data_IF_594560389012
#
_entry.id   IF_594560389012
#
_cell.length_a   1.000
_cell.length_b   1.000
_cell.length_c   1.000
_cell.angle_alpha   90.00
_cell.angle_beta   90.00
_cell.angle_gamma   90.00
#
_symmetry.space_group_name_H-M   'P 1'
#
loop_
_entity.id
_entity.type
_entity.pdbx_description
1 polymer ?
#
# COMPACT_ATOMS: atom_id res chain seq x y z
N UNK A 1 37.76 -24.89 -18.37
CA UNK A 1 37.19 -24.20 -18.00
C UNK A 1 35.55 -24.45 -18.59
N UNK A 2 34.69 -25.26 -17.98
CA UNK A 2 33.57 -25.17 -19.14
C UNK A 2 32.44 -24.31 -19.28
N UNK A 3 32.72 -23.90 -20.94
CA UNK A 3 31.71 -23.52 -21.77
C UNK A 3 30.03 -23.09 -20.83
N UNK A 4 29.33 -24.12 -20.65
CA UNK A 4 28.00 -24.29 -20.19
C UNK A 4 28.50 -23.13 -18.95
N UNK A 5 29.14 -23.11 -17.98
CA UNK A 5 29.76 -22.10 -16.85
C UNK A 5 29.45 -20.91 -17.44
N UNK A 6 29.76 -20.17 -18.51
CA UNK A 6 29.85 -18.83 -19.08
C UNK A 6 28.51 -18.84 -19.73
N UNK A 7 27.91 -19.85 -20.47
CA UNK A 7 26.78 -19.50 -20.54
C UNK A 7 25.24 -18.90 -19.81
N UNK A 8 25.48 -19.58 -18.67
CA UNK A 8 24.23 -19.84 -17.64
C UNK A 8 24.96 -18.28 -16.77
N UNK A 9 25.92 -17.48 -16.62
CA UNK A 9 26.23 -16.54 -16.39
C UNK A 9 25.50 -15.09 -17.60
N UNK A 10 25.41 -15.35 -18.45
CA UNK A 10 24.84 -14.37 -19.50
C UNK A 10 23.16 -14.36 -19.67
N UNK A 11 22.60 -15.56 -18.74
CA UNK A 11 20.91 -15.21 -18.71
C UNK A 11 20.27 -14.62 -17.96
N UNK A 12 20.62 -14.76 -16.82
CA UNK A 12 20.28 -14.42 -15.15
C UNK A 12 19.79 -12.89 -15.75
N UNK A 13 20.65 -11.99 -16.18
CA UNK A 13 19.80 -10.24 -16.38
C UNK A 13 18.96 -10.11 -17.03
N UNK A 14 19.00 -11.24 -18.17
CA UNK A 14 17.64 -11.10 -18.92
C UNK A 14 16.37 -11.67 -18.68
N UNK A 15 17.09 -12.77 -17.32
CA UNK A 15 16.00 -12.92 -16.69
C UNK A 15 14.88 -12.22 -15.70
N UNK A 16 16.23 -11.23 -14.97
CA UNK A 16 15.74 -10.27 -14.22
C UNK A 16 15.12 -8.91 -14.95
N UNK A 17 15.91 -8.50 -16.54
CA UNK A 17 15.18 -7.83 -16.95
C UNK A 17 13.74 -7.88 -17.58
N UNK A 18 13.74 -9.11 -17.81
CA UNK A 18 12.11 -9.56 -18.42
C UNK A 18 10.97 -9.89 -17.41
N UNK A 19 11.65 -9.97 -15.69
CA UNK A 19 10.78 -9.83 -14.72
C UNK A 19 10.41 -8.59 -14.49
N UNK A 20 11.29 -7.82 -14.50
CA UNK A 20 11.35 -6.31 -14.22
C UNK A 20 10.62 -5.55 -15.23
N UNK A 21 10.20 -6.28 -16.31
CA UNK A 21 9.37 -5.79 -18.00
C UNK A 21 7.87 -6.28 -17.28
N UNK A 22 7.68 -7.59 -16.92
CA UNK A 22 6.66 -7.78 -16.58
C UNK A 22 5.56 -7.32 -15.40
N UNK A 23 6.59 -7.09 -14.49
CA UNK A 23 6.40 -6.28 -13.51
C UNK A 23 5.78 -4.50 -13.79
N UNK A 24 6.49 -4.02 -14.18
CA UNK A 24 6.15 -2.86 -15.07
C UNK A 24 5.29 -2.93 -15.47
N UNK A 25 4.66 -4.21 -16.38
CA UNK A 25 3.41 -4.13 -17.19
C UNK A 25 2.32 -4.31 -15.72
N UNK A 26 2.26 -5.00 -15.64
CA UNK A 26 1.98 -5.53 -14.49
C UNK A 26 1.14 -4.23 -13.92
N UNK A 27 2.37 -3.93 -13.01
CA UNK A 27 1.93 -2.11 -12.17
C UNK A 27 1.49 -1.11 -13.22
N UNK A 28 1.90 -1.34 -15.07
CA UNK A 28 1.00 -0.28 -15.72
C UNK A 28 -0.64 -0.60 -16.25
N UNK A 29 -0.98 -2.23 -15.70
CA UNK A 29 -2.08 -2.31 -15.74
C UNK A 29 -3.33 -2.29 -14.70
N UNK A 30 -2.78 -2.11 -13.47
CA UNK A 30 -3.37 -1.84 -12.00
C UNK A 30 -4.21 -0.53 -12.43
N UNK A 31 -5.42 -0.63 -12.38
CA UNK A 31 -6.48 0.81 -12.14
C UNK A 31 -5.76 1.69 -11.21
N UNK A 32 -5.28 3.50 -11.97
CA UNK A 32 -4.89 4.42 -10.82
C UNK A 32 -6.13 4.24 -10.07
N UNK A 33 -6.26 3.72 -8.48
CA UNK A 33 -6.95 4.00 -7.86
C UNK A 33 -6.45 5.12 -7.18
N UNK A 34 -6.98 6.54 -7.40
CA UNK A 34 -7.22 7.47 -7.43
C UNK A 34 -5.84 8.80 -6.82
N UNK A 35 -5.91 10.05 -6.85
CA UNK A 35 -4.61 10.80 -7.09
C UNK A 35 -3.91 10.90 -5.49
N UNK A 36 -4.09 9.21 -4.42
CA UNK A 36 -3.60 9.96 -3.32
C UNK A 36 -1.90 9.51 -3.48
N UNK A 37 -0.78 10.12 -3.21
CA UNK A 37 0.63 9.85 -3.26
C UNK A 37 0.69 8.41 -2.78
N UNK A 38 0.12 8.16 -1.06
CA UNK A 38 0.28 6.97 -0.54
C UNK A 38 0.05 5.84 -1.51
N UNK A 39 -1.38 5.66 -2.07
CA UNK A 39 -1.77 4.84 -2.87
C UNK A 39 -1.01 4.46 -3.70
N UNK A 40 0.29 5.20 -4.67
CA UNK A 40 0.58 5.21 -5.70
C UNK A 40 1.94 4.09 -5.21
N UNK A 41 2.45 4.98 -3.84
CA UNK A 41 3.89 3.75 -3.12
C UNK A 41 3.28 3.07 -2.32
N UNK A 42 1.84 2.31 -1.78
CA UNK A 42 1.28 1.25 -1.59
C UNK A 42 1.14 0.20 -2.72
N UNK A 43 0.72 0.55 -3.71
CA UNK A 43 0.68 -0.56 -4.72
C UNK A 43 1.45 -0.73 -5.94
N UNK A 44 2.69 0.04 -6.00
CA UNK A 44 4.19 -0.38 -5.64
C UNK A 44 4.63 -1.13 -4.85
N UNK A 45 4.43 -1.05 -3.93
CA UNK A 45 4.41 -2.45 -2.70
C UNK A 45 4.06 -3.94 -2.95
N UNK A 46 2.50 -3.57 -3.71
CA UNK A 46 2.14 -4.85 -4.33
C UNK A 46 3.06 -5.86 -5.30
N UNK A 47 3.27 -4.74 -5.88
CA UNK A 47 4.67 -6.01 -6.64
C UNK A 47 5.57 -6.34 -5.54
N UNK A 48 5.94 -6.02 -4.69
CA UNK A 48 6.98 -6.83 -3.69
C UNK A 48 6.29 -8.13 -4.07
N UNK A 49 5.52 -8.52 -4.18
CA UNK A 49 4.94 -9.71 -3.98
C UNK A 49 5.54 -11.17 -5.03
N UNK A 50 5.79 -10.23 -5.97
CA UNK A 50 6.43 -10.45 -7.27
C UNK A 50 7.98 -9.95 -7.35
N UNK A 51 8.50 -9.34 -7.03
CA UNK A 51 10.52 -8.81 -7.13
C UNK A 51 10.77 -9.16 -6.06
N UNK A 52 10.16 -9.45 -5.01
CA UNK A 52 11.25 -10.58 -3.62
C UNK A 52 11.19 -11.73 -4.06
N UNK A 53 10.52 -12.72 -4.48
CA UNK A 53 11.44 -13.83 -4.97
C UNK A 53 11.80 -13.85 -5.99
N UNK A 54 11.75 -13.26 -7.19
CA UNK A 54 12.78 -13.02 -7.93
C UNK A 54 13.98 -12.90 -7.86
N UNK A 55 14.05 -12.00 -6.87
CA UNK A 55 15.61 -10.99 -6.30
C UNK A 55 16.06 -12.01 -5.38
N UNK A 56 15.38 -12.97 -4.61
CA UNK A 56 16.01 -13.96 -3.72
C UNK A 56 16.30 -15.08 -4.31
N UNK A 57 15.77 -15.28 -5.35
CA UNK A 57 16.22 -16.79 -6.42
C UNK A 57 17.28 -16.06 -7.19
N UNK A 58 17.56 -15.03 -8.18
CA UNK A 58 18.54 -14.43 -8.72
C UNK A 58 20.08 -14.63 -8.03
N UNK A 59 20.09 -13.97 -6.61
CA UNK A 59 20.95 -13.86 -5.62
C UNK A 59 21.79 -15.50 -5.20
N UNK A 60 20.16 -16.08 -4.62
CA UNK A 60 20.81 -17.68 -4.70
C UNK A 60 21.25 -18.38 -5.57
N UNK A 61 20.80 -18.16 -6.64
CA UNK A 61 21.41 -18.56 -8.52
C UNK A 61 23.06 -18.63 -8.75
N UNK A 62 22.77 -16.91 -8.10
CA UNK A 62 24.60 -16.75 -7.95
C UNK A 62 25.61 -16.89 -7.47
N UNK A 63 25.09 -17.28 -6.08
CA UNK A 63 25.85 -17.99 -4.85
C UNK A 63 26.25 -19.18 -5.12
N UNK A 64 24.76 -19.82 -5.69
CA UNK A 64 25.30 -21.24 -6.11
C UNK A 64 26.01 -21.28 -7.23
N UNK A 65 26.26 -20.72 -7.93
CA UNK A 65 26.82 -21.06 -9.18
C UNK A 65 28.54 -20.60 -8.85
N UNK A 66 28.55 -19.49 -8.22
CA UNK A 66 29.89 -18.85 -7.22
C UNK A 66 30.44 -20.33 -6.65
N UNK A 67 29.50 -21.28 -5.67
CA UNK A 67 30.06 -22.10 -5.38
C UNK A 67 30.48 -23.29 -5.72
N UNK A 68 29.63 -23.75 -7.11
CA UNK A 68 29.88 -25.12 -7.87
C UNK A 68 31.37 -24.33 -8.81
N UNK A 69 31.66 -23.29 -8.89
CA UNK A 69 32.92 -22.59 -9.71
C UNK A 69 33.94 -22.92 -8.63
N UNK A 70 34.05 -23.57 -7.22
CA UNK A 70 34.68 -22.97 -6.23
C UNK A 70 35.48 -21.92 -5.50
N UNK A 71 34.84 -20.90 -6.02
CA UNK A 71 35.13 -19.60 -5.40
C UNK A 71 35.38 -19.33 -4.12
N UNK A 72 34.25 -19.86 -3.20
CA UNK A 72 34.19 -20.18 -1.72
C UNK A 72 35.30 -21.61 -1.41
N UNK A 73 35.97 -22.02 -1.91
CA UNK A 73 37.28 -23.28 -1.28
C UNK A 73 37.96 -22.42 -0.66
N UNK A 74 38.73 -21.59 -0.98
CA UNK A 74 39.63 -21.17 -0.09
C UNK A 74 39.16 -19.57 1.02
N UNK A 75 40.00 -19.65 1.68
CA UNK A 75 39.97 -18.46 3.18
C UNK A 75 40.59 -17.36 1.99
N UNK A 76 39.38 -16.62 2.49
CA UNK A 76 40.10 -15.25 1.12
C UNK A 76 39.53 -14.03 2.68
N UNK A 77 40.44 -13.11 2.47
CA UNK A 77 40.20 -11.53 3.31
C UNK A 77 39.27 -11.06 3.35
N UNK A 78 39.07 -10.21 4.56
CA UNK A 78 37.29 -9.91 4.58
C UNK A 78 36.63 -9.22 3.44
N UNK A 79 37.69 -8.22 2.89
CA UNK A 79 37.92 -7.25 1.42
C UNK A 79 37.04 -7.99 0.65
N UNK A 80 38.03 -9.03 0.22
CA UNK A 80 37.29 -10.30 -0.80
C UNK A 80 35.90 -11.38 -0.96
N UNK A 81 35.27 -11.50 0.69
CA UNK A 81 34.63 -11.82 1.10
C UNK A 81 33.41 -11.16 0.69
N UNK A 82 34.00 -10.05 1.10
CA UNK A 82 32.26 -8.96 0.67
C UNK A 82 32.56 -8.51 -0.86
N UNK A 83 33.70 -8.04 -1.23
CA UNK A 83 33.38 -8.00 -2.51
C UNK A 83 32.48 -9.52 -3.28
N UNK A 84 32.79 -10.75 -2.99
CA UNK A 84 31.78 -11.55 -3.36
C UNK A 84 30.34 -11.76 -3.03
N UNK A 85 30.16 -11.15 -1.80
CA UNK A 85 28.62 -10.90 -1.00
C UNK A 85 28.06 -9.64 -2.27
N UNK A 86 28.97 -8.85 -2.87
CA UNK A 86 28.30 -7.63 -3.31
C UNK A 86 27.84 -8.25 -4.22
N UNK A 87 28.84 -9.01 -5.44
CA UNK A 87 28.75 -9.65 -6.53
C UNK A 87 27.11 -10.18 -6.54
N UNK A 88 27.13 -10.81 -5.78
CA UNK A 88 25.83 -11.93 -5.19
C UNK A 88 24.61 -10.94 -5.42
N UNK A 89 24.94 -10.02 -4.45
CA UNK A 89 23.39 -9.19 -3.64
C UNK A 89 23.44 -8.09 -4.57
N UNK A 90 24.22 -7.61 -4.68
CA UNK A 90 23.85 -5.47 -5.45
C UNK A 90 23.05 -5.75 -6.73
N UNK A 91 23.40 -6.58 -7.87
CA UNK A 91 22.93 -6.87 -9.05
C UNK A 91 21.41 -7.29 -9.10
N UNK A 92 20.88 -8.32 -7.71
CA UNK A 92 19.37 -8.85 -7.58
C UNK A 92 18.91 -7.68 -6.99
N UNK A 93 19.00 -7.22 -6.12
CA UNK A 93 18.69 -6.03 -5.03
C UNK A 93 18.55 -4.71 -6.25
N UNK A 94 19.31 -4.38 -6.57
CA UNK A 94 19.49 -3.33 -8.18
C UNK A 94 18.08 -3.60 -8.35
N UNK A 95 18.16 -4.62 -9.47
CA UNK A 95 17.10 -4.74 -10.68
C UNK A 95 16.01 -4.52 -9.55
N UNK A 96 15.15 -5.56 -8.33
CA UNK A 96 14.43 -5.10 -7.49
C UNK A 96 14.24 -3.44 -6.94
N UNK A 97 14.99 -2.72 -6.67
CA UNK A 97 15.01 -1.52 -6.33
C UNK A 97 14.50 -0.86 -7.62
N UNK A 98 15.33 -1.15 -8.94
CA UNK A 98 14.52 -0.40 -10.09
C UNK A 98 13.35 -0.63 -10.35
N UNK A 99 13.02 -1.55 -10.36
CA UNK A 99 11.32 -2.01 -10.35
C UNK A 99 10.06 -1.30 -9.56
N UNK A 100 10.81 -1.33 -8.29
CA UNK A 100 9.85 -0.33 -7.18
C UNK A 100 9.83 1.14 -7.38
N UNK A 101 11.13 1.31 -8.26
CA UNK A 101 11.21 3.04 -8.13
C UNK A 101 10.88 3.39 -9.69
N UNK A 102 10.59 2.62 -10.38
CA UNK A 102 10.45 2.57 -11.81
C UNK A 102 8.54 2.74 -11.71
N UNK A 103 8.37 1.61 -11.11
CA UNK A 103 6.54 0.93 -10.51
C UNK A 103 6.01 2.51 -9.75
N UNK A 104 6.72 3.05 -8.98
CA UNK A 104 6.25 4.35 -8.07
C UNK A 104 6.23 5.69 -8.44
N UNK A 105 7.08 5.68 -9.93
CA UNK A 105 7.24 6.95 -10.75
C UNK A 105 6.07 6.52 -11.78
N UNK A 106 6.03 5.55 -12.50
CA UNK A 106 4.80 5.39 -13.24
C UNK A 106 3.10 5.80 -12.74
N UNK A 107 3.42 5.25 -11.33
CA UNK A 107 1.98 6.05 -10.60
C UNK A 107 1.99 7.30 -9.80
N UNK A 108 2.64 7.53 -9.87
CA UNK A 108 3.43 9.37 -9.58
C UNK A 108 2.95 10.19 -11.12
N UNK A 109 3.48 9.75 -12.13
CA UNK A 109 3.26 10.07 -13.40
C UNK A 109 1.72 10.16 -14.10
N UNK A 110 1.02 8.86 -13.45
CA UNK A 110 -0.23 9.22 -13.58
C UNK A 110 -1.58 9.98 -12.92
N UNK A 111 -0.97 10.69 -11.99
CA UNK A 111 -1.75 11.50 -11.03
C UNK A 111 -1.68 12.07 -9.79
N UNK A 112 -0.49 11.11 -9.55
CA UNK A 112 0.08 11.40 -7.89
C UNK A 112 1.19 12.26 -7.85
N UNK A 113 1.43 12.74 -6.80
CA UNK A 113 2.70 13.51 -6.34
C UNK A 113 3.96 13.19 -5.83
N UNK A 114 5.18 13.50 -5.94
CA UNK A 114 6.31 12.87 -5.47
C UNK A 114 6.79 13.89 -4.46
N UNK A 115 5.99 13.24 -3.17
CA UNK A 115 6.65 14.40 -1.68
C UNK A 115 7.52 13.43 -0.71
N UNK A 116 7.46 14.06 -0.27
CA UNK A 116 8.17 13.20 0.87
C UNK A 116 8.54 12.01 1.44
N UNK A 117 6.51 12.19 1.69
CA UNK A 117 5.93 10.55 2.27
C UNK A 117 6.30 9.33 1.46
N UNK A 118 6.10 9.36 0.40
CA UNK A 118 6.48 8.39 -0.97
C UNK A 118 7.92 8.07 -0.48
N UNK A 119 8.92 9.02 -0.39
CA UNK A 119 10.36 8.26 -0.67
C UNK A 119 10.41 7.54 1.02
N UNK A 120 9.71 8.15 2.23
CA UNK A 120 9.74 7.20 3.28
C UNK A 120 9.30 6.04 3.13
N UNK A 121 8.18 5.66 2.62
CA UNK A 121 7.40 4.44 2.45
C UNK A 121 8.18 3.49 1.08
N UNK A 122 8.85 4.27 0.44
CA UNK A 122 9.84 3.56 -0.54
C UNK A 122 11.16 2.53 -0.53
N UNK A 123 11.53 3.48 0.80
CA UNK A 123 13.25 3.39 0.67
C UNK A 123 13.18 2.15 1.95
N UNK A 124 12.24 1.94 2.52
CA UNK A 124 12.46 0.54 3.58
C UNK A 124 12.42 -0.37 2.52
N UNK A 125 11.32 -0.55 1.47
CA UNK A 125 11.28 -1.59 0.59
C UNK A 125 12.15 -1.38 -0.99
N UNK A 126 12.57 -0.66 -0.81
CA UNK A 126 13.76 -0.55 -1.38
C UNK A 126 15.24 -1.59 -0.79
N UNK A 127 15.37 -0.94 0.63
CA UNK A 127 16.50 -1.56 1.14
C UNK A 127 15.98 -3.63 1.41
N UNK A 128 14.57 -3.68 1.37
CA UNK A 128 14.52 -5.13 1.48
C UNK A 128 14.53 -5.86 0.92
N UNK A 129 14.58 -5.16 -0.44
CA UNK A 129 14.91 -5.89 -1.42
C UNK A 129 16.77 -6.29 -1.66
N UNK A 130 17.45 -5.72 -0.48
CA UNK A 130 18.84 -6.46 -0.55
C UNK A 130 19.04 -6.93 0.93
N UNK A 131 18.20 -6.96 2.14
CA UNK A 131 17.79 -7.75 2.86
C UNK A 131 17.70 -9.34 2.32
N UNK A 132 16.69 -9.34 1.30
CA UNK A 132 16.09 -10.76 0.54
C UNK A 132 16.96 -11.21 -0.30
N UNK A 133 17.67 -10.06 -1.05
CA UNK A 133 18.68 -10.90 -2.17
C UNK A 133 19.54 -11.16 -0.90
N UNK A 134 20.12 -10.45 0.03
CA UNK A 134 21.94 -11.36 0.87
C UNK A 134 21.26 -12.65 1.38
N UNK A 135 19.86 -12.91 1.72
CA UNK A 135 19.00 -14.22 2.27
C UNK A 135 19.25 -15.43 1.35
N UNK A 136 19.03 -14.85 -0.13
CA UNK A 136 18.84 -15.72 -1.40
C UNK A 136 20.25 -16.14 -1.64
N UNK A 137 21.33 -14.95 -1.45
CA UNK A 137 22.65 -15.52 -1.20
C UNK A 137 23.46 -16.01 -0.26
N UNK A 138 22.90 -15.81 0.93
CA UNK A 138 23.05 -17.18 1.42
C UNK A 138 22.83 -18.59 1.86
N UNK A 139 21.18 -18.65 0.97
CA UNK A 139 20.97 -20.17 0.86
C UNK A 139 21.71 -20.42 -0.31
N UNK A 140 22.22 -19.85 -1.68
CA UNK A 140 22.84 -20.62 -2.83
C UNK A 140 24.03 -20.95 -2.26
N UNK A 141 24.80 -20.14 -0.89
CA UNK A 141 26.07 -20.88 -0.39
C UNK A 141 26.13 -21.76 0.46
N UNK A 142 24.98 -22.02 0.72
CA UNK A 142 25.10 -23.11 2.05
C UNK A 142 24.39 -23.96 1.30
N UNK A 143 23.30 -24.35 0.69
CA UNK A 143 22.09 -25.06 0.28
C UNK A 143 22.28 -26.23 -1.22
N UNK A 144 22.44 -27.02 -1.48
CA UNK A 144 22.18 -27.64 -2.96
C UNK A 144 20.99 -26.45 -3.87
N UNK A 145 21.25 -26.19 -5.35
CA UNK A 145 20.34 -25.31 -5.78
C UNK A 145 19.18 -25.49 -6.05
N UNK A 146 18.75 -27.11 -6.17
CA UNK A 146 17.88 -27.65 -5.88
C UNK A 146 16.90 -27.28 -4.94
N UNK A 147 17.34 -26.83 -3.59
CA UNK A 147 16.76 -26.70 -2.47
C UNK A 147 16.70 -24.68 -2.28
N UNK A 148 18.01 -24.59 -2.56
CA UNK A 148 17.69 -23.38 -2.23
C UNK A 148 17.28 -21.97 -3.17
N UNK A 149 17.36 -22.86 -5.08
CA UNK A 149 15.92 -21.48 -5.37
C UNK A 149 14.50 -21.72 -4.60
N UNK A 150 13.82 -22.99 -4.33
CA UNK A 150 12.33 -22.71 -4.10
C UNK A 150 12.08 -21.99 -2.58
N UNK A 151 13.40 -22.38 -1.53
CA UNK A 151 13.56 -21.74 -0.53
C UNK A 151 13.48 -20.20 -0.53
N UNK A 152 14.35 -19.97 -1.64
CA UNK A 152 14.88 -18.78 -1.77
C UNK A 152 13.39 -17.99 -2.09
N UNK A 153 12.64 -18.48 -3.22
CA UNK A 153 11.37 -18.08 -3.56
C UNK A 153 10.10 -18.00 -2.80
N UNK A 154 10.25 -19.32 -1.97
CA UNK A 154 9.38 -18.88 -0.76
C UNK A 154 9.83 -17.63 0.27
N UNK A 155 10.50 -17.84 0.79
CA UNK A 155 11.11 -16.61 1.83
C UNK A 155 10.89 -15.49 1.11
N UNK A 156 11.54 -15.25 0.07
CA UNK A 156 10.66 -13.69 -1.04
C UNK A 156 9.43 -13.55 -0.83
N UNK A 157 9.22 -14.68 -0.83
CA UNK A 157 6.96 -14.21 -0.71
C UNK A 157 6.59 -14.29 0.59
N UNK A 158 7.47 -14.65 1.59
CA UNK A 158 6.73 -14.76 2.86
C UNK A 158 7.62 -13.13 3.45
N UNK A 159 8.41 -12.77 3.00
CA UNK A 159 8.43 -11.73 3.35
C UNK A 159 7.97 -10.03 2.86
N UNK A 160 7.30 -10.75 1.75
CA UNK A 160 5.87 -9.54 1.34
C UNK A 160 4.44 -10.31 2.24
N UNK A 161 4.20 -11.32 2.38
CA UNK A 161 2.47 -11.79 2.16
C UNK A 161 2.98 -11.96 3.96
N UNK A 162 3.90 -12.18 4.96
CA UNK A 162 3.65 -12.76 6.15
C UNK A 162 3.39 -11.26 7.28
N UNK A 163 3.98 -9.97 7.00
CA UNK A 163 3.54 -8.78 7.73
C UNK A 163 2.73 -8.33 7.26
N UNK A 164 2.27 -8.23 6.06
CA UNK A 164 0.74 -8.16 5.88
C UNK A 164 -0.91 -8.85 6.05
N UNK A 165 -0.03 -10.32 6.77
CA UNK A 165 -1.17 -10.99 7.50
C UNK A 165 -1.01 -11.20 8.70
N UNK A 166 -0.11 -10.18 9.52
CA UNK A 166 -0.27 -9.90 10.54
C UNK A 166 -0.96 -8.90 11.46
N UNK A 167 -1.84 -9.58 12.90
CA UNK A 167 -2.45 -8.49 14.26
C UNK A 167 -1.91 -6.56 13.46
N UNK A 168 -2.45 -6.08 13.77
CA UNK A 168 -1.74 -4.81 14.18
C UNK A 168 -1.18 -4.89 15.40
N UNK A 169 0.13 -4.02 15.48
CA UNK A 169 1.24 -3.85 16.79
C UNK A 169 2.55 -3.95 16.27
N UNK A 170 3.43 -3.50 17.12
CA UNK A 170 4.55 -3.64 17.22
C UNK A 170 5.54 -4.45 16.07
N UNK A 171 4.88 -5.68 16.07
CA UNK A 171 5.77 -7.08 15.42
C UNK A 171 5.80 -6.55 13.92
N UNK A 172 4.28 -6.22 14.01
CA UNK A 172 4.21 -5.92 12.39
C UNK A 172 4.15 -4.44 11.78
N UNK A 173 4.48 -3.23 12.51
CA UNK A 173 5.36 -2.12 12.32
C UNK A 173 6.96 -2.21 12.22
N UNK A 174 7.55 -3.50 12.69
CA UNK A 174 8.80 -3.50 12.40
C UNK A 174 9.01 -4.67 11.08
N UNK A 175 8.04 -5.66 10.81
CA UNK A 175 7.78 -6.85 9.68
C UNK A 175 7.59 -5.46 8.38
N UNK A 176 6.31 -4.67 8.07
CA UNK A 176 6.13 -4.31 7.32
C UNK A 176 5.13 -2.56 7.53
N UNK A 177 4.97 -2.00 6.71
CA UNK A 177 4.04 -0.99 6.87
C UNK A 177 2.18 -1.64 7.23
N UNK A 178 1.93 -0.33 8.21
CA UNK A 178 0.52 -0.81 8.07
C UNK A 178 -0.30 -1.19 7.21
N UNK A 179 -1.37 -2.21 7.32
CA UNK A 179 -2.07 -2.16 6.08
C UNK A 179 -3.60 -2.24 6.23
N UNK A 180 -4.03 -1.21 7.29
CA UNK A 180 -4.95 -0.03 7.01
C UNK A 180 -5.39 0.69 5.83
N UNK A 181 -5.01 0.12 4.60
CA UNK A 181 -5.53 0.35 3.27
C UNK A 181 -7.03 0.59 3.43
N UNK A 182 -7.36 2.06 2.44
CA UNK A 182 -8.71 1.99 1.93
C UNK A 182 -8.58 3.34 2.56
N UNK A 183 -7.79 4.18 3.59
CA UNK A 183 -8.92 5.73 3.59
C UNK A 183 -7.79 6.42 3.43
N UNK A 184 -8.23 7.62 2.04
CA UNK A 184 -7.12 9.26 2.26
C UNK A 184 -6.84 9.84 3.17
N UNK A 185 -7.45 9.27 4.79
CA UNK A 185 -7.50 10.13 6.00
C UNK A 185 -6.08 10.08 6.70
N UNK A 186 -5.33 8.96 6.64
CA UNK A 186 -4.42 8.22 7.44
C UNK A 186 -3.29 8.08 6.52
N UNK A 187 -1.73 8.66 7.56
CA UNK A 187 -0.72 7.92 6.55
C UNK A 187 0.01 7.63 7.62
N UNK A 188 0.92 6.46 7.62
CA UNK A 188 2.04 5.72 8.28
C UNK A 188 3.00 6.72 9.05
N UNK A 189 2.50 6.92 10.20
CA UNK A 189 3.55 8.04 11.63
C UNK A 189 5.34 7.79 10.96
N UNK A 190 5.79 9.01 10.77
CA UNK A 190 7.40 8.49 11.01
C UNK A 190 7.83 7.41 11.88
N UNK A 191 7.90 7.17 13.04
CA UNK A 191 7.78 5.93 13.74
C UNK A 191 7.88 4.55 13.07
N UNK A 192 6.57 4.80 12.18
CA UNK A 192 6.11 3.08 11.78
C UNK A 192 7.14 2.70 10.81
N UNK A 193 7.42 3.75 9.74
CA UNK A 193 8.26 3.53 8.57
C UNK A 193 9.69 3.68 9.13
N UNK A 194 9.83 3.95 10.15
CA UNK A 194 11.85 3.90 10.81
C UNK A 194 11.73 2.58 11.28
N UNK A 195 11.01 2.45 12.30
CA UNK A 195 10.61 1.10 12.72
C UNK A 195 10.94 0.02 11.54
N UNK A 196 9.63 -0.15 10.39
CA UNK A 196 10.15 -1.13 9.61
C UNK A 196 11.88 -1.25 8.87
N UNK A 197 12.15 0.15 8.19
CA UNK A 197 13.57 0.59 7.90
C UNK A 197 14.75 -0.35 8.99
N UNK A 198 14.69 0.24 10.08
CA UNK A 198 15.74 -0.23 11.34
C UNK A 198 15.33 -2.04 10.98
N UNK A 199 14.55 -2.74 11.20
CA UNK A 199 14.23 -4.18 11.37
C UNK A 199 14.90 -4.71 9.85
N UNK A 200 14.79 -4.11 8.85
CA UNK A 200 15.28 -4.73 7.72
C UNK A 200 16.52 -4.26 7.29
N UNK A 201 17.29 -3.05 7.92
CA UNK A 201 18.49 -2.90 7.76
C UNK A 201 19.38 -4.41 9.01
N UNK A 202 18.31 -4.35 10.18
CA UNK A 202 19.38 -5.12 11.08
C UNK A 202 19.00 -6.93 10.41
N UNK A 203 18.26 -7.04 9.32
CA UNK A 203 17.75 -8.26 8.69
C UNK A 203 19.24 -8.62 7.69
N UNK A 204 19.52 -7.20 7.03
CA UNK A 204 20.62 -6.76 6.38
C UNK A 204 21.78 -7.15 6.72
N UNK A 205 22.01 -7.10 7.94
CA UNK A 205 23.16 -7.06 9.10
C UNK A 205 23.51 -8.31 9.78
N UNK A 206 22.40 -9.41 9.80
CA UNK A 206 22.31 -10.50 10.27
C UNK A 206 22.98 -11.19 9.05
N UNK A 207 22.45 -11.06 7.73
CA UNK A 207 22.53 -11.81 6.67
C UNK A 207 24.26 -11.34 6.36
N UNK A 208 24.67 -10.07 6.92
CA UNK A 208 26.12 -10.17 6.16
C UNK A 208 27.20 -10.69 7.41
N UNK A 209 26.38 -10.52 8.45
CA UNK A 209 27.18 -11.52 9.95
C UNK A 209 27.47 -12.64 9.36
N UNK A 210 25.97 -13.33 9.13
CA UNK A 210 26.31 -14.68 8.85
C UNK A 210 27.41 -15.42 7.73
N UNK A 211 27.12 -14.35 6.59
CA UNK A 211 28.27 -14.21 5.40
C UNK A 211 29.62 -14.36 6.30
N UNK A 212 29.88 -13.42 6.50
CA UNK A 212 31.30 -13.21 7.41
C UNK A 212 31.78 -14.28 8.21
N UNK A 213 30.89 -14.56 9.05
CA UNK A 213 30.87 -15.87 10.13
C UNK A 213 31.32 -16.84 9.33
N UNK A 214 30.63 -17.60 7.97
CA UNK A 214 30.55 -18.59 7.11
C UNK A 214 32.41 -18.68 6.82
N UNK A 215 32.94 -17.32 6.32
CA UNK A 215 33.90 -17.01 6.52
C UNK A 215 35.42 -16.91 7.40
N UNK A 216 35.06 -17.65 8.48
CA UNK A 216 35.67 -17.24 9.73
C UNK A 216 36.29 -15.96 10.13
N UNK A 217 35.11 -14.77 9.59
CA UNK A 217 35.93 -13.46 10.02
C UNK A 217 35.47 -13.03 11.32
N UNK A 218 35.54 -13.85 12.22
CA UNK A 218 34.35 -13.67 13.61
C UNK A 218 34.62 -12.28 14.39
N UNK A 219 35.72 -11.26 14.32
CA UNK A 219 35.95 -10.18 14.59
C UNK A 219 34.66 -9.35 14.07
N UNK A 220 34.74 -9.21 12.51
CA UNK A 220 33.77 -8.44 11.54
C UNK A 220 32.41 -9.20 11.85
N UNK A 221 31.98 -11.11 11.71
CA UNK A 221 31.16 -11.37 12.15
C UNK A 221 30.40 -10.86 13.48
N UNK A 222 31.23 -10.88 15.06
CA UNK A 222 30.18 -9.86 15.93
C UNK A 222 29.72 -8.43 16.12
N UNK A 223 30.65 -7.75 15.24
CA UNK A 223 30.21 -6.45 15.37
C UNK A 223 29.17 -6.20 14.16
N UNK A 224 28.70 -7.05 13.45
CA UNK A 224 27.51 -6.52 12.87
C UNK A 224 26.53 -7.58 13.36
N UNK A 225 26.65 -8.66 14.15
CA UNK A 225 25.46 -9.29 15.17
C UNK A 225 25.06 -7.93 16.38
N UNK A 226 26.21 -7.29 16.92
CA UNK A 226 25.96 -6.24 17.59
C UNK A 226 25.25 -5.03 17.02
N UNK A 227 25.26 -5.01 15.49
CA UNK A 227 24.77 -3.68 15.05
C UNK A 227 23.74 -4.20 14.85
N UNK A 228 23.45 -5.29 14.42
CA UNK A 228 21.92 -6.28 14.21
C UNK A 228 20.61 -6.26 15.12
N UNK A 229 21.67 -6.69 16.37
CA UNK A 229 21.12 -6.36 17.51
C UNK A 229 20.72 -4.92 17.96
N UNK A 230 21.43 -4.33 17.86
CA UNK A 230 21.03 -2.77 18.32
C UNK A 230 19.96 -2.04 17.31
N UNK A 231 19.85 -2.66 15.99
CA UNK A 231 19.38 -2.13 14.46
C UNK A 231 17.77 -2.62 15.11
N UNK A 232 17.89 -4.15 15.34
CA UNK A 232 16.16 -4.69 15.44
C UNK A 232 16.22 -4.08 17.57
N UNK A 233 16.81 -3.84 18.03
CA UNK A 233 16.30 -3.19 19.47
C UNK A 233 15.67 -1.91 19.19
N UNK A 234 15.95 -1.08 18.31
CA UNK A 234 16.05 0.26 18.06
C UNK A 234 14.42 0.82 17.64
N UNK A 235 14.72 -0.83 16.37
CA UNK A 235 13.29 -1.06 15.52
C UNK A 235 12.21 -1.29 17.27
N UNK A 236 12.55 -1.92 17.67
CA UNK A 236 11.30 -2.49 18.49
C UNK A 236 10.91 -1.17 19.62
N UNK A 237 11.92 -0.44 20.04
CA UNK A 237 11.43 0.59 20.65
C UNK A 237 10.93 1.57 20.01
N UNK A 238 11.20 1.79 18.78
CA UNK A 238 10.28 3.14 17.92
C UNK A 238 9.49 2.54 17.77
N UNK A 239 8.69 0.82 17.14
CA UNK A 239 7.68 0.41 17.18
C UNK A 239 6.92 0.26 18.48
N UNK A 240 7.21 0.29 19.60
CA UNK A 240 6.46 0.70 20.68
C UNK A 240 6.01 1.82 20.93
N UNK A 241 6.77 3.08 20.87
CA UNK A 241 6.67 4.06 20.92
C UNK A 241 5.87 4.61 20.15
N UNK A 242 5.35 4.41 19.29
CA UNK A 242 4.00 4.86 18.26
C UNK A 242 3.13 4.52 18.63
N UNK A 243 2.08 5.16 18.87
CA UNK A 243 0.99 4.94 19.44
C UNK A 243 0.08 4.13 18.07
N UNK A 244 -1.23 3.60 18.54
CA UNK A 244 -1.91 3.17 17.80
C UNK A 244 -1.23 1.64 17.10
N UNK A 245 -2.17 1.93 15.51
CA UNK A 245 -1.32 0.84 14.53
C UNK A 245 -0.34 1.32 13.56
N UNK A 246 0.18 2.36 13.90
CA UNK A 246 1.43 3.16 13.31
C UNK A 246 0.75 3.76 12.04
N UNK A 247 -0.48 4.18 12.62
CA UNK A 247 -1.21 5.45 11.68
C UNK A 247 -1.33 6.82 12.55
N UNK A 248 -1.40 7.89 11.75
CA UNK A 248 -1.64 9.27 12.35
C UNK A 248 -2.43 9.62 11.17
N UNK A 249 -3.37 10.35 11.68
CA UNK A 249 -4.46 11.39 10.81
C UNK A 249 -3.52 12.12 10.20
N UNK A 250 -3.82 12.71 8.53
CA UNK A 250 -3.01 13.54 8.00
C UNK A 250 -3.11 15.06 8.84
N UNK A 251 -2.27 15.35 8.50
CA UNK A 251 -2.28 16.90 9.13
C UNK A 251 -2.19 18.35 7.74
N UNK A 252 -2.84 17.78 6.67
CA UNK A 252 -2.52 18.57 5.28
C UNK A 252 -4.13 19.21 5.61
N UNK A 253 -3.84 20.33 5.62
CA UNK A 253 -5.64 21.08 5.45
C UNK A 253 -6.20 20.87 4.24
N UNK A 254 -7.01 20.58 4.12
CA UNK A 254 -8.54 20.37 2.62
C UNK A 254 -8.67 21.57 2.41
N UNK A 255 -8.95 21.73 1.16
CA UNK A 255 -9.17 22.83 0.84
C UNK A 255 -10.54 23.34 0.28
N UNK A 256 -11.11 24.25 0.27
CA UNK A 256 -12.68 24.41 0.17
C UNK A 256 -12.88 25.54 -0.28
N UNK A 257 -14.08 25.28 -0.95
CA UNK A 257 -14.37 26.38 -2.39
C UNK A 257 -16.31 25.86 -1.83
N UNK A 258 -16.66 27.17 -2.14
CA UNK A 258 -18.25 26.96 -2.07
C UNK A 258 -18.56 26.51 -3.24
N UNK A 259 -19.54 25.82 -3.27
CA UNK A 259 -20.28 25.24 -4.93
C UNK A 259 -21.94 25.64 -4.21
N UNK A 260 -22.33 26.83 -5.51
CA UNK A 260 -23.70 27.31 -5.29
C UNK A 260 -24.58 26.70 -6.41
N UNK A 261 -26.04 25.96 -6.38
CA UNK A 261 -26.82 26.11 -7.13
C UNK A 261 -28.15 26.32 -6.81
N UNK A 262 -28.75 27.56 -7.61
CA UNK A 262 -29.95 27.94 -7.10
C UNK A 262 -29.36 28.84 -5.89
N UNK A 263 -30.74 28.79 -4.83
CA UNK A 263 -30.34 29.02 -3.36
C UNK A 263 -29.78 28.25 -2.47
N UNK A 264 -28.99 26.86 -3.35
CA UNK A 264 -28.10 25.75 -2.22
C UNK A 264 -26.96 26.64 -2.30
N UNK A 265 -26.40 26.41 -1.75
CA UNK A 265 -24.39 26.54 -1.13
C UNK A 265 -23.89 25.80 0.04
N UNK A 266 -22.96 24.93 -0.73
CA UNK A 266 -22.63 23.91 0.09
C UNK A 266 -20.69 24.19 0.05
N UNK A 267 -20.02 23.72 0.89
CA UNK A 267 -18.50 23.95 0.68
C UNK A 267 -18.33 22.56 0.61
N UNK A 268 -17.76 22.62 -0.61
CA UNK A 268 -16.85 21.73 -1.06
C UNK A 268 -14.94 21.51 -0.76
N UNK A 269 -14.71 20.87 0.52
CA UNK A 269 -13.59 20.60 0.88
C UNK A 269 -12.78 18.89 0.39
N UNK A 270 -11.79 19.61 -0.34
CA UNK A 270 -10.63 18.53 -1.17
C UNK A 270 -9.16 18.25 -0.68
N UNK A 271 -8.50 17.35 -0.52
CA UNK A 271 -7.54 17.12 -0.66
C UNK A 271 -6.69 17.72 -1.61
N UNK A 272 -5.09 18.41 -1.39
CA UNK A 272 -4.54 19.26 -2.12
C UNK A 272 -4.15 18.36 -3.98
N UNK A 273 -3.99 16.82 -3.64
CA UNK A 273 -4.05 16.25 -4.56
C UNK A 273 -5.39 15.81 -5.41
N UNK A 274 -6.23 16.14 -5.05
CA UNK A 274 -7.58 16.06 -5.78
C UNK A 274 -7.70 18.08 -6.20
N UNK A 275 -7.00 18.52 -6.47
CA UNK A 275 -7.66 19.76 -6.60
C UNK A 275 -7.77 20.14 -7.75
N UNK A 276 -6.67 19.28 -9.19
CA UNK A 276 -7.24 19.53 -9.94
C UNK A 276 -8.60 19.13 -10.98
N UNK A 277 -9.27 17.81 -10.08
CA UNK A 277 -10.75 17.20 -10.35
C UNK A 277 -11.64 18.46 -9.54
N UNK A 278 -11.23 19.70 -8.71
CA UNK A 278 -12.24 20.52 -8.21
C UNK A 278 -13.50 20.90 -9.31
N UNK A 279 -12.83 21.03 -10.60
CA UNK A 279 -13.75 21.76 -11.66
C UNK A 279 -15.29 20.65 -11.85
N UNK A 280 -14.70 19.32 -12.22
CA UNK A 280 -15.69 18.06 -12.63
C UNK A 280 -16.00 17.90 -11.24
N UNK A 281 -15.87 17.41 -10.18
CA UNK A 281 -16.62 17.51 -8.87
C UNK A 281 -17.51 18.41 -8.19
N UNK A 282 -16.91 19.72 -8.48
CA UNK A 282 -18.22 20.92 -8.45
C UNK A 282 -19.49 20.70 -9.30
N UNK A 283 -18.91 20.43 -10.24
CA UNK A 283 -20.36 19.92 -11.59
C UNK A 283 -21.20 18.85 -10.95
N UNK A 284 -20.80 17.73 -11.02
CA UNK A 284 -21.25 16.35 -10.12
C UNK A 284 -21.93 17.13 -8.99
N UNK A 285 -21.16 17.89 -7.81
CA UNK A 285 -22.00 18.45 -6.85
C UNK A 285 -23.24 19.19 -7.46
N UNK A 286 -23.32 19.80 -8.25
CA UNK A 286 -24.47 20.80 -8.82
C UNK A 286 -25.34 19.84 -9.06
N UNK A 287 -25.16 18.86 -9.94
CA UNK A 287 -25.79 18.09 -10.46
C UNK A 287 -26.88 17.60 -9.27
N UNK A 288 -26.15 16.77 -8.35
CA UNK A 288 -26.60 16.05 -6.88
C UNK A 288 -27.83 17.22 -6.36
N UNK A 289 -27.00 18.46 -6.07
CA UNK A 289 -27.79 19.31 -5.36
C UNK A 289 -29.36 19.72 -6.57
N UNK A 290 -29.19 19.78 -7.42
CA UNK A 290 -30.36 19.91 -8.43
C UNK A 290 -31.37 18.72 -7.96
N UNK A 291 -30.71 17.20 -7.87
CA UNK A 291 -32.17 16.07 -7.64
C UNK A 291 -32.09 16.47 -5.90
N UNK A 292 -31.57 16.25 -5.12
CA UNK A 292 -31.92 17.22 -3.81
C UNK A 292 -33.09 18.06 -3.77
N UNK A 293 -32.63 19.35 -4.39
CA UNK A 293 -33.60 20.37 -4.49
C UNK A 293 -34.86 19.57 -4.82
N UNK A 294 -35.20 19.28 -6.47
CA UNK A 294 -36.25 18.59 -6.74
C UNK A 294 -37.25 17.79 -5.64
N UNK A 295 -36.37 16.55 -5.06
CA UNK A 295 -36.16 15.70 -3.78
C UNK A 295 -36.94 16.35 -2.20
N UNK A 296 -36.54 17.62 -2.24
CA UNK A 296 -36.75 18.60 -0.84
C UNK A 296 -35.68 17.91 -0.16
N UNK A 297 -34.77 16.98 -0.48
CA UNK A 297 -33.52 16.58 0.42
C UNK A 297 -33.26 17.48 1.22
N UNK A 298 -32.40 17.76 2.78
CA UNK A 298 -31.48 18.23 3.56
C UNK A 298 -30.37 18.66 2.52
N UNK A 299 -29.73 19.11 2.99
CA UNK A 299 -28.14 19.23 2.42
C UNK A 299 -27.70 19.85 3.88
N UNK A 300 -26.40 19.04 3.84
CA UNK A 300 -25.38 19.37 4.54
C UNK A 300 -25.09 20.83 4.56
N UNK A 301 -24.25 21.93 5.85
CA UNK A 301 -23.06 22.62 5.31
C UNK A 301 -22.39 22.64 4.33
N UNK A 302 -21.12 21.70 4.32
CA UNK A 302 -20.63 21.10 3.45
C UNK A 302 -19.96 20.00 3.31
N UNK A 303 -19.01 19.18 2.46
CA UNK A 303 -19.33 18.06 2.25
C UNK A 303 -17.28 17.93 1.88
N UNK A 304 -16.67 17.41 3.18
CA UNK A 304 -14.99 17.48 3.12
C UNK A 304 -14.65 15.92 3.08
N UNK A 305 -13.26 15.56 2.39
CA UNK A 305 -12.88 14.93 2.29
C UNK A 305 -12.09 14.57 3.39
N UNK A 306 -11.83 15.33 4.50
CA UNK A 306 -10.98 15.21 5.76
C UNK A 306 -12.44 14.96 7.13
N UNK A 307 -11.49 13.86 7.58
CA UNK A 307 -11.95 13.46 9.10
C UNK A 307 -11.77 14.25 10.02
N UNK A 308 -10.58 15.09 10.11
CA UNK A 308 -10.15 15.74 11.04
C UNK A 308 -10.93 16.97 11.46
N UNK A 309 -10.94 17.54 10.18
CA UNK A 309 -12.01 18.69 10.29
C UNK A 309 -13.86 19.02 9.95
N UNK A 310 -13.85 17.49 10.76
CA UNK A 310 -15.26 17.69 10.49
C UNK A 310 -16.14 18.65 11.46
N UNK A 311 -16.08 19.79 10.81
CA UNK A 311 -17.11 20.80 11.39
C UNK A 311 -18.91 20.26 11.52
N UNK A 312 -19.08 20.95 12.79
CA UNK A 312 -20.46 20.59 12.75
C UNK A 312 -21.40 20.77 11.38
N UNK A 313 -22.00 19.71 10.53
CA UNK A 313 -22.86 19.94 9.42
C UNK A 313 -22.08 19.86 8.51
N UNK A 314 -20.74 19.20 8.30
CA UNK A 314 -20.22 18.71 7.50
C UNK A 314 -20.14 17.39 7.02
N UNK A 315 -20.06 16.97 6.31
CA UNK A 315 -20.15 15.16 5.75
C UNK A 315 -18.93 14.50 5.02
N UNK A 316 -18.52 13.60 5.57
CA UNK A 316 -17.65 12.73 4.56
C UNK A 316 -17.76 11.98 3.43
N UNK A 317 -17.09 12.39 2.28
CA UNK A 317 -16.96 12.11 1.43
C UNK A 317 -15.65 11.51 0.20
N UNK A 318 -15.28 10.30 -0.06
CA UNK A 318 -14.67 9.86 -0.87
C UNK A 318 -14.28 10.45 -2.01
N UNK A 319 -13.70 11.34 -2.87
CA UNK A 319 -14.13 12.05 -3.90
C UNK A 319 -13.01 12.53 -5.29
N UNK A 320 -11.84 11.77 -5.06
CA UNK A 320 -10.56 11.13 -5.86
C UNK A 320 -10.73 10.32 -6.87
N UNK A 321 -12.11 9.97 -7.00
CA UNK A 321 -12.74 8.89 -8.19
C UNK A 321 -12.45 9.64 -9.46
N UNK A 322 -12.03 9.20 -10.48
CA UNK A 322 -12.35 9.95 -11.68
C UNK A 322 -13.52 9.63 -12.49
N UNK A 323 -14.26 8.27 -12.22
CA UNK A 323 -15.68 8.06 -12.48
C UNK A 323 -16.48 9.14 -12.22
N UNK A 324 -17.42 10.09 -12.99
CA UNK A 324 -18.13 11.01 -12.73
C UNK A 324 -19.71 9.88 -11.86
N UNK A 325 -20.02 9.07 -12.30
CA UNK A 325 -21.08 8.32 -11.70
C UNK A 325 -20.54 7.98 -10.08
N UNK A 326 -19.27 7.21 -9.89
CA UNK A 326 -18.70 6.66 -8.49
C UNK A 326 -18.99 8.06 -7.84
N UNK A 327 -18.26 9.30 -8.21
CA UNK A 327 -18.38 10.31 -7.42
C UNK A 327 -19.92 11.06 -7.52
N UNK A 328 -20.77 11.02 -8.29
CA UNK A 328 -22.25 11.75 -7.60
C UNK A 328 -23.10 10.58 -6.58
N UNK A 329 -22.77 9.26 -6.28
CA UNK A 329 -22.92 8.44 -5.71
C UNK A 329 -22.34 8.57 -4.54
N UNK A 330 -20.66 8.72 -4.70
CA UNK A 330 -20.57 9.63 -2.94
C UNK A 330 -21.23 10.83 -2.48
N UNK A 331 -21.02 11.75 -3.38
CA UNK A 331 -21.97 12.98 -2.86
C UNK A 331 -23.35 12.79 -2.70
N UNK A 332 -23.73 11.97 -3.32
CA UNK A 332 -25.20 11.65 -2.75
C UNK A 332 -25.71 11.25 -1.36
N UNK A 333 -24.52 9.90 -1.48
CA UNK A 333 -24.48 9.18 -0.20
C UNK A 333 -23.99 10.34 1.10
N UNK A 334 -23.33 11.09 1.00
CA UNK A 334 -22.84 12.10 1.95
C UNK A 334 -24.18 13.19 2.51
N UNK A 335 -24.76 13.41 1.28
CA UNK A 335 -25.86 14.32 1.87
C UNK A 335 -26.99 13.57 2.79
N UNK A 336 -27.25 12.51 3.30
CA UNK A 336 -27.59 12.02 4.03
C UNK A 336 -27.20 12.11 5.53
N UNK A 337 -28.01 12.57 6.48
CA UNK A 337 -27.34 12.64 7.77
C UNK A 337 -27.21 11.49 8.98
N UNK A 338 -25.62 11.70 9.21
CA UNK A 338 -25.33 9.94 10.16
C UNK A 338 -26.11 10.60 11.25
N UNK A 339 -27.31 10.38 11.36
CA UNK A 339 -27.56 10.05 13.00
C UNK A 339 -27.20 8.63 13.25
N UNK A 340 -26.82 8.57 14.82
CA UNK A 340 -26.15 7.51 15.51
C UNK A 340 -24.91 6.90 15.05
N UNK A 341 -24.18 7.59 14.16
CA UNK A 341 -22.52 6.91 14.13
C UNK A 341 -22.32 8.43 14.98
N UNK A 342 -21.72 8.07 16.56
CA UNK A 342 -21.22 8.66 17.38
C UNK A 342 -19.90 9.62 17.08
N UNK A 343 -19.98 10.57 16.95
CA UNK A 343 -18.45 11.32 17.22
C UNK A 343 -17.91 11.37 18.05
N UNK A 344 -18.27 10.36 19.25
CA UNK A 344 -16.71 9.67 19.87
C UNK A 344 -16.24 8.24 19.52
N UNK A 345 -16.03 7.86 18.01
CA UNK A 345 -14.67 7.49 17.72
C UNK A 345 -13.78 8.47 18.16
N UNK A 346 -13.39 8.25 19.32
CA UNK A 346 -11.55 8.74 19.67
C UNK A 346 -10.94 7.66 18.45
N UNK A 347 -10.01 8.68 17.72
CA UNK A 347 -9.81 8.29 16.45
C UNK A 347 -8.52 6.27 16.99
N UNK A 348 -8.66 6.48 17.61
CA UNK A 348 -7.43 5.21 18.38
C UNK A 348 -7.53 4.61 19.54
N UNK A 349 -8.95 4.75 20.35
CA UNK A 349 -9.17 4.05 21.88
C UNK A 349 -9.05 2.75 21.90
N UNK A 350 -8.02 1.99 22.95
CA UNK A 350 -7.85 0.75 23.04
C UNK A 350 -9.16 -0.32 22.51
N UNK A 351 -9.13 -0.85 21.33
CA UNK A 351 -9.74 -1.99 20.64
C UNK A 351 -9.95 -3.30 21.43
N UNK A 352 -9.84 -3.00 22.56
CA UNK A 352 -9.93 -4.07 23.92
C UNK A 352 -11.38 -3.99 24.28
N UNK A 353 -12.41 -3.36 23.67
CA UNK A 353 -13.47 -3.19 23.78
C UNK A 353 -14.67 -2.81 22.89
N UNK A 354 -14.79 -3.11 21.89
CA UNK A 354 -16.22 -3.35 21.07
C UNK A 354 -17.27 -3.88 21.82
N UNK A 355 -17.45 -2.87 23.28
CA UNK A 355 -19.00 -3.37 23.06
C UNK A 355 -20.09 -2.67 21.96
N UNK A 356 -20.79 -3.56 22.01
CA UNK A 356 -22.05 -3.44 20.93
C UNK A 356 -22.14 -1.78 21.11
N UNK A 357 -22.39 -1.14 19.61
CA UNK A 357 -22.40 -0.23 19.59
C UNK A 357 -24.30 -0.36 19.47
N UNK A 358 -25.03 0.73 20.21
CA UNK A 358 -26.40 0.20 20.23
C UNK A 358 -27.03 0.48 19.28
N UNK A 359 -27.85 -0.84 19.05
CA UNK A 359 -29.45 -0.95 17.98
C UNK A 359 -29.72 0.45 17.17
N UNK A 360 -29.15 0.91 16.26
CA UNK A 360 -29.82 1.72 15.48
C UNK A 360 -31.70 1.49 15.18
N UNK A 361 -32.71 2.25 15.71
CA UNK A 361 -33.81 2.42 15.78
C UNK A 361 -33.87 3.38 14.83
N UNK A 362 -34.63 3.15 13.92
CA UNK A 362 -35.12 4.34 12.85
C UNK A 362 -34.47 5.33 11.91
N UNK A 363 -33.64 4.72 11.46
CA UNK A 363 -33.03 5.25 9.97
C UNK A 363 -33.41 3.73 8.82
N UNK A 364 -34.08 4.67 7.82
CA UNK A 364 -34.08 3.91 6.48
C UNK A 364 -32.74 3.09 6.26
N UNK A 365 -32.86 2.37 6.02
CA UNK A 365 -31.48 1.26 5.62
C UNK A 365 -30.45 1.87 5.06
N UNK A 366 -29.29 1.65 5.27
CA UNK A 366 -28.07 2.74 4.18
C UNK A 366 -28.46 1.92 2.53
N UNK A 367 -28.66 0.98 2.84
CA UNK A 367 -29.09 0.51 1.54
C UNK A 367 -30.33 0.60 0.58
N UNK A 368 -31.45 1.19 1.67
CA UNK A 368 -32.55 1.52 0.99
C UNK A 368 -31.93 3.43 0.07
N UNK A 369 -31.12 3.94 1.13
CA UNK A 369 -30.90 5.08 0.88
C UNK A 369 -29.65 5.28 -0.40
N UNK A 370 -28.91 4.36 -0.40
CA UNK A 370 -28.21 3.79 -1.63
C UNK A 370 -28.62 3.55 -3.11
N UNK A 371 -29.83 2.83 -2.77
CA UNK A 371 -30.70 2.33 -4.00
C UNK A 371 -31.66 3.26 -4.15
N UNK A 372 -31.89 4.35 -3.50
CA UNK A 372 -32.61 5.36 -3.78
C UNK A 372 -31.98 6.37 -4.82
N UNK A 373 -30.58 6.97 -4.14
CA UNK A 373 -29.73 7.49 -4.82
C UNK A 373 -29.25 7.02 -6.20
N UNK A 374 -29.38 5.57 -6.66
CA UNK A 374 -28.78 4.69 -7.76
C UNK A 374 -30.10 5.23 -8.85
N UNK A 375 -31.23 5.03 -8.21
CA UNK A 375 -32.49 5.11 -8.75
C UNK A 375 -32.71 6.90 -9.36
N UNK A 376 -32.04 7.92 -9.01
CA UNK A 376 -32.01 9.07 -8.97
C UNK A 376 -31.18 9.35 -10.02
N UNK A 377 -29.73 9.04 -9.93
CA UNK A 377 -28.59 9.19 -10.64
C UNK A 377 -28.79 8.58 -11.71
N UNK A 378 -30.22 7.62 -12.21
CA UNK A 378 -30.15 6.66 -13.00
C UNK A 378 -29.16 5.55 -13.52
N UNK A 379 -28.20 4.80 -12.10
CA UNK A 379 -27.79 3.67 -12.42
C UNK A 379 -28.75 2.20 -11.75
N UNK A 380 -29.88 2.74 -11.38
CA UNK A 380 -30.67 1.61 -11.22
C UNK A 380 -32.42 1.56 -11.74
N UNK A 381 -33.09 1.49 -12.30
CA UNK A 381 -34.23 1.84 -12.58
C UNK A 381 -35.30 1.33 -11.22
N UNK A 382 -36.28 2.27 -11.03
CA UNK A 382 -37.22 2.37 -10.15
C UNK A 382 -37.89 0.82 -10.41
N UNK A 383 -37.84 0.28 -9.00
CA UNK A 383 -38.34 -1.62 -9.03
C UNK A 383 -39.64 -1.62 -9.21
N UNK A 384 -40.30 -0.45 -9.14
CA UNK A 384 -42.04 -0.19 -9.88
C UNK A 384 -41.93 -0.21 -11.45
N UNK A 385 -41.18 0.01 -11.89
CA UNK A 385 -41.29 0.59 -13.60
C UNK A 385 -40.92 -0.95 -14.51
N UNK A 386 -41.72 -1.43 -15.28
CA UNK A 386 -41.42 -2.70 -16.08
C UNK A 386 -41.03 -2.59 -17.13
N UNK A 387 -39.79 -2.18 -17.87
CA UNK A 387 -39.15 -2.08 -19.01
C UNK A 387 -37.54 -2.11 -18.70
N UNK A 388 -36.96 -2.68 -19.53
CA UNK A 388 -35.24 -2.96 -19.31
C UNK A 388 -34.38 -2.19 -20.31
N UNK A 389 -33.49 -1.06 -19.63
CA UNK A 389 -32.75 -0.64 -19.98
C UNK A 389 -31.64 -1.76 -20.46
N UNK A 390 -31.26 -1.75 -21.90
CA UNK A 390 -30.38 -3.13 -22.01
C UNK A 390 -28.81 -2.59 -22.02
N UNK A 391 -28.20 -3.20 -21.11
CA UNK A 391 -26.53 -3.03 -20.82
C UNK A 391 -25.93 -3.75 -19.24
N UNK A 392 -26.81 -3.59 -18.53
CA UNK A 392 -25.86 -4.32 -17.26
C UNK A 392 -27.13 -5.21 -16.51
N UNK A 393 -26.74 -6.25 -16.32
CA UNK A 393 -27.59 -7.67 -15.25
C UNK A 393 -28.27 -6.93 -13.77
N UNK A 394 -29.16 -7.30 -13.21
CA UNK A 394 -29.47 -6.04 -11.92
C UNK A 394 -28.62 -6.86 -11.06
N UNK A 395 -28.00 -8.05 -11.56
CA UNK A 395 -26.87 -8.71 -10.54
C UNK A 395 -25.03 -7.87 -10.51
N UNK A 396 -25.07 -7.24 -11.99
CA UNK A 396 -23.87 -5.93 -12.11
C UNK A 396 -24.53 -4.79 -11.45
N UNK A 397 -25.15 -4.41 -11.01
CA UNK A 397 -25.74 -3.34 -10.58
C UNK A 397 -25.64 -3.73 -8.79
N UNK A 398 -25.88 -4.52 -8.13
CA UNK A 398 -25.64 -4.77 -7.11
C UNK A 398 -24.34 -5.03 -6.64
N UNK A 399 -23.66 -5.81 -7.68
CA UNK A 399 -22.34 -6.00 -7.35
C UNK A 399 -21.16 -4.47 -7.47
N UNK A 400 -21.63 -3.87 -8.25
CA UNK A 400 -21.49 -2.27 -8.20
C UNK A 400 -21.52 -1.31 -6.79
N UNK A 401 -23.12 -1.56 -6.57
CA UNK A 401 -23.26 -0.90 -5.03
C UNK A 401 -22.79 -1.35 -3.98
N UNK A 402 -22.53 -2.70 -3.78
CA UNK A 402 -22.02 -3.67 -2.98
C UNK A 402 -20.35 -2.92 -2.98
N UNK A 403 -19.44 -2.81 -4.00
CA UNK A 403 -18.00 -2.15 -4.38
C UNK A 403 -17.84 -1.12 -3.63
N UNK A 404 -19.25 -0.08 -4.09
CA UNK A 404 -19.19 1.01 -3.39
C UNK A 404 -19.61 1.12 -1.68
N UNK A 405 -20.19 0.16 -1.27
CA UNK A 405 -20.40 0.20 0.08
C UNK A 405 -19.17 -0.77 0.82
N UNK A 406 -18.62 -1.32 -0.07
CA UNK A 406 -17.05 -1.99 0.58
C UNK A 406 -15.72 -1.14 0.48
N UNK A 407 -16.05 0.01 -0.43
CA UNK A 407 -14.48 0.85 -0.70
C UNK A 407 -14.85 2.18 0.37
N UNK A 408 -16.03 2.29 0.57
CA UNK A 408 -16.67 3.81 1.82
C UNK A 408 -16.86 2.98 3.11
N UNK A 409 -15.80 1.67 3.34
CA UNK A 409 -15.16 1.21 4.71
C UNK A 409 -16.74 0.91 5.32
N UNK A 410 -17.53 0.66 4.93
CA UNK A 410 -19.34 0.70 5.82
C UNK A 410 -19.79 -0.31 5.20
N UNK A 411 -19.22 -1.83 5.82
CA UNK A 411 -19.58 -3.02 5.07
C UNK A 411 -20.17 -3.41 6.75
N UNK A 412 -21.66 -4.30 6.86
CA UNK A 412 -22.10 -4.54 7.78
C UNK A 412 -21.34 -5.82 8.83
#
# INVERSE_FOLDING_TARGET
MNAGVVRGVTAWPVLLLLTAVVAALGLAALPAPGSYPLFSAIDAGVAGALVLPVVAAGAALAAARLRGAGVFRHRVSVRHSGAQWALCVLPAAGVGAVVLVVGAAVHVGRGGSFDGSVLEVLLPRVVLCGAVAAVGALLGRLVPLLFALPTAVALGFWAFVLPNSMADGPVRLMAGLPVRCCVSQVEPTTGAWLAHLLAVIGALAVALALWCLIDRAVLSGIALVVAAVASMGAAWGVAHAVPGHGLAVRDDPVRCEQVQQGTRAMDLCLWPENESLRPAVAADLREVLVIAQEHRVPVPAGVTESLVNLQPGYTEAILGDEDPMARRMALGLALVPREGCGTERQPFGDWGAVEAAPSAGDVPDRAETAAWWAVQLGLLQDPDEPEPFQGASGDEVRERVSTVMESTGCAA
#
